data_IF_651829101029
#
_entry.id   IF_651829101029
#
_cell.length_a   1.000
_cell.length_b   1.000
_cell.length_c   1.000
_cell.angle_alpha   90.00
_cell.angle_beta   90.00
_cell.angle_gamma   90.00
#
_symmetry.space_group_name_H-M   'P 1'
#
loop_
_entity.id
_entity.type
_entity.pdbx_description
1 polymer ?
#
# COMPACT_ATOMS: atom_id res chain seq x y z
N UNK A 1 -29.17 -35.81 -46.82
CA UNK A 1 -29.69 -34.79 -45.82
C UNK A 1 -29.24 -34.98 -44.57
N UNK A 2 -27.83 -34.86 -44.13
CA UNK A 2 -28.07 -35.39 -43.19
C UNK A 2 -27.57 -33.79 -41.95
N UNK A 3 -28.88 -33.84 -41.23
CA UNK A 3 -28.61 -32.54 -40.07
C UNK A 3 -27.05 -32.87 -39.20
N UNK A 4 -26.42 -32.19 -39.28
CA UNK A 4 -25.37 -31.76 -37.91
C UNK A 4 -25.94 -31.13 -36.78
N UNK A 5 -26.36 -32.01 -35.30
CA UNK A 5 -26.22 -31.33 -34.28
C UNK A 5 -24.71 -30.84 -33.82
N UNK A 6 -25.21 -29.20 -33.40
CA UNK A 6 -24.20 -29.01 -32.79
C UNK A 6 -23.95 -29.04 -31.29
N UNK A 7 -22.58 -29.04 -30.85
CA UNK A 7 -22.74 -29.62 -29.40
C UNK A 7 -22.31 -28.35 -28.63
N UNK A 8 -23.20 -28.18 -27.56
CA UNK A 8 -23.05 -27.13 -26.31
C UNK A 8 -21.61 -27.94 -25.80
N UNK A 9 -21.11 -26.36 -25.79
CA UNK A 9 -20.04 -26.60 -24.99
C UNK A 9 -20.35 -26.60 -23.36
N UNK A 10 -19.87 -27.18 -22.39
CA UNK A 10 -20.65 -26.95 -20.95
C UNK A 10 -19.66 -25.00 -20.56
N UNK A 11 -20.65 -24.52 -19.82
CA UNK A 11 -20.50 -23.53 -19.11
C UNK A 11 -19.02 -23.92 -18.01
N UNK A 12 -18.05 -23.02 -17.78
CA UNK A 12 -16.81 -23.36 -16.95
C UNK A 12 -17.80 -22.52 -15.48
N UNK A 13 -17.38 -23.88 -14.63
CA UNK A 13 -17.90 -23.21 -13.46
C UNK A 13 -16.87 -22.19 -12.75
N UNK A 14 -17.69 -21.08 -12.42
CA UNK A 14 -17.12 -20.13 -11.47
C UNK A 14 -16.41 -21.14 -10.61
N UNK A 15 -15.07 -21.11 -9.68
CA UNK A 15 -14.16 -21.29 -8.77
C UNK A 15 -14.84 -20.31 -7.73
N UNK A 16 -15.96 -21.07 -6.95
CA UNK A 16 -16.26 -20.26 -5.99
C UNK A 16 -14.98 -20.61 -4.83
N UNK A 17 -13.81 -19.46 -4.33
CA UNK A 17 -12.95 -19.28 -3.23
C UNK A 17 -13.92 -19.39 -2.31
N UNK A 18 -13.32 -20.49 -1.64
CA UNK A 18 -13.93 -20.68 -0.37
C UNK A 18 -12.90 -19.79 1.00
N UNK A 19 -14.14 -18.79 1.15
CA UNK A 19 -13.74 -18.42 2.00
C UNK A 19 -12.69 -18.73 3.28
N UNK A 20 -12.23 -18.24 3.69
CA UNK A 20 -11.43 -18.58 4.77
C UNK A 20 -11.93 -17.66 5.68
N UNK A 21 -12.06 -18.60 6.79
CA UNK A 21 -12.65 -18.56 8.64
C UNK A 21 -13.39 -17.14 8.28
N UNK A 22 -14.58 -16.52 8.53
CA UNK A 22 -14.85 -15.77 9.29
C UNK A 22 -14.80 -15.38 10.19
N UNK A 23 -13.87 -14.71 10.64
CA UNK A 23 -14.15 -13.94 11.58
C UNK A 23 -12.54 -13.52 12.61
N UNK A 24 -11.76 -13.62 12.32
CA UNK A 24 -10.66 -13.12 12.92
C UNK A 24 -9.44 -12.38 11.98
N UNK A 25 -8.88 -11.19 12.00
CA UNK A 25 -7.93 -10.14 11.24
C UNK A 25 -6.95 -9.66 13.03
N UNK A 26 -5.84 -9.21 11.67
CA UNK A 26 -4.85 -8.61 12.47
C UNK A 26 -5.04 -7.43 11.66
N UNK A 27 -5.94 -7.20 10.98
CA UNK A 27 -6.13 -6.24 9.86
C UNK A 27 -7.46 -5.59 9.26
N UNK A 28 -8.20 -4.84 9.86
CA UNK A 28 -9.88 -4.12 9.77
C UNK A 28 -9.68 -2.93 9.40
N UNK A 29 -11.10 -2.38 8.33
CA UNK A 29 -11.41 -1.56 7.56
C UNK A 29 -12.36 -1.13 7.54
N UNK A 30 -13.00 0.04 8.02
CA UNK A 30 -14.36 0.38 8.37
C UNK A 30 -14.41 1.92 7.33
N UNK A 31 -15.37 2.55 6.95
CA UNK A 31 -15.68 3.51 6.21
C UNK A 31 -16.20 4.45 7.79
N UNK A 32 -16.23 5.95 7.61
CA UNK A 32 -16.43 6.81 8.13
C UNK A 32 -16.94 8.00 7.43
N UNK A 33 -18.19 8.44 7.40
CA UNK A 33 -18.94 9.21 6.92
C UNK A 33 -18.96 10.54 7.65
N UNK A 34 -18.40 11.83 7.29
CA UNK A 34 -18.14 13.12 8.40
C UNK A 34 -19.38 13.33 8.73
N UNK A 35 -20.62 13.17 8.19
CA UNK A 35 -21.82 13.88 8.83
C UNK A 35 -22.32 12.95 10.03
N UNK A 36 -21.84 11.51 10.33
CA UNK A 36 -21.90 10.63 11.21
C UNK A 36 -21.05 10.48 12.24
N UNK A 37 -19.82 10.64 12.16
CA UNK A 37 -18.78 10.38 13.07
C UNK A 37 -19.27 10.56 14.19
N UNK A 38 -18.59 10.40 15.37
CA UNK A 38 -18.14 11.49 16.89
C UNK A 38 -17.50 12.38 16.43
N UNK A 39 -17.97 13.53 17.95
CA UNK A 39 -16.72 14.62 17.65
C UNK A 39 -15.69 14.13 18.06
N UNK A 40 -14.35 14.67 17.51
CA UNK A 40 -13.09 14.59 17.74
C UNK A 40 -13.17 12.55 17.59
N UNK A 41 -13.56 12.35 16.39
CA UNK A 41 -13.15 10.85 15.86
C UNK A 41 -11.76 10.49 15.72
N UNK A 42 -10.86 11.32 15.41
CA UNK A 42 -9.59 11.52 14.64
C UNK A 42 -8.63 11.17 16.40
N UNK A 43 -8.54 11.98 16.88
CA UNK A 43 -8.34 12.10 18.28
C UNK A 43 -8.61 11.09 19.03
N UNK A 44 -9.51 10.65 19.32
CA UNK A 44 -10.20 9.22 20.12
C UNK A 44 -9.69 8.09 19.42
N UNK A 45 -9.23 8.05 18.47
CA UNK A 45 -8.28 7.05 16.98
C UNK A 45 -6.82 6.94 17.61
N UNK A 46 -6.72 7.76 17.72
CA UNK A 46 -5.27 8.74 18.26
C UNK A 46 -4.90 8.06 19.47
N UNK A 47 -5.68 8.44 20.61
CA UNK A 47 -5.36 7.98 21.82
C UNK A 47 -5.16 6.38 22.07
N UNK A 48 -6.26 5.60 21.15
CA UNK A 48 -6.12 4.30 21.08
C UNK A 48 -4.39 3.82 21.20
N UNK A 49 -4.09 4.40 20.65
CA UNK A 49 -2.36 4.01 20.22
C UNK A 49 -2.39 2.57 19.17
N UNK A 50 -3.44 2.29 18.49
CA UNK A 50 -3.22 1.43 17.11
C UNK A 50 -2.64 1.48 16.15
N UNK A 51 -1.93 0.79 15.82
CA UNK A 51 -1.21 1.33 14.59
C UNK A 51 -2.44 1.18 13.08
N UNK A 52 -2.15 2.18 12.58
CA UNK A 52 -3.21 2.73 11.43
C UNK A 52 -3.06 3.62 10.32
N UNK A 53 -3.85 3.88 9.79
CA UNK A 53 -4.34 4.89 8.91
C UNK A 53 -5.50 5.71 8.71
N UNK A 54 -5.89 6.81 8.50
CA UNK A 54 -6.27 7.63 7.77
C UNK A 54 -6.70 8.31 6.50
N UNK A 55 -6.87 7.63 5.43
CA UNK A 55 -7.29 8.31 4.03
C UNK A 55 -7.38 9.69 4.00
N UNK A 56 -6.94 10.41 3.25
CA UNK A 56 -7.95 11.71 2.76
C UNK A 56 -9.55 11.45 2.75
N UNK A 57 -9.85 12.66 2.37
CA UNK A 57 -11.17 12.81 2.50
C UNK A 57 -11.69 12.10 0.94
N UNK A 58 -12.39 10.91 0.51
CA UNK A 58 -12.86 10.79 -0.55
C UNK A 58 -14.35 11.30 -0.94
N UNK A 59 -14.13 12.44 -1.30
CA UNK A 59 -14.98 13.33 -2.11
C UNK A 59 -15.42 13.59 -3.62
N UNK A 60 -14.58 12.96 -3.98
CA UNK A 60 -14.48 12.57 -5.49
C UNK A 60 -14.88 11.35 -6.36
N UNK A 61 -14.92 10.28 -5.42
CA UNK A 61 -15.61 9.19 -5.69
C UNK A 61 -16.83 9.08 -6.23
N UNK A 62 -16.84 8.14 -7.69
CA UNK A 62 -17.97 7.56 -8.25
C UNK A 62 -18.80 6.63 -8.21
N UNK A 63 -20.11 6.36 -8.07
CA UNK A 63 -20.35 4.67 -8.19
C UNK A 63 -20.42 4.22 -9.89
N UNK A 64 -20.49 3.17 -10.10
CA UNK A 64 -20.27 2.48 -11.33
C UNK A 64 -21.01 3.22 -12.64
N UNK A 65 -22.67 3.92 -11.55
CA UNK A 65 -23.42 4.66 -12.46
C UNK A 65 -23.19 6.03 -13.01
N UNK A 66 -21.81 6.74 -12.65
CA UNK A 66 -21.56 7.56 -12.75
C UNK A 66 -21.79 8.72 -11.70
N UNK A 67 -22.82 8.64 -10.61
CA UNK A 67 -23.17 9.47 -9.88
C UNK A 67 -22.17 9.30 -8.51
N UNK A 68 -22.03 10.63 -7.94
CA UNK A 68 -20.80 11.10 -6.94
C UNK A 68 -20.96 10.14 -5.55
N UNK A 69 -20.18 9.61 -5.22
CA UNK A 69 -20.72 8.71 -3.83
C UNK A 69 -20.87 10.06 -2.71
N UNK A 70 -21.00 9.37 -1.55
CA UNK A 70 -20.96 10.39 -0.39
C UNK A 70 -19.80 10.20 -0.07
N UNK A 71 -19.36 11.48 0.43
CA UNK A 71 -18.07 11.67 1.08
C UNK A 71 -17.58 10.97 2.24
N UNK A 72 -16.23 10.26 2.20
CA UNK A 72 -16.35 9.37 3.22
C UNK A 72 -14.80 9.18 3.76
N UNK A 73 -14.53 8.84 4.66
CA UNK A 73 -12.87 8.14 4.94
C UNK A 73 -12.98 7.07 5.12
N UNK A 74 -11.90 6.24 4.53
CA UNK A 74 -11.31 4.65 4.90
C UNK A 74 -10.65 5.10 6.27
N UNK A 75 -11.04 3.66 7.17
CA UNK A 75 -9.93 3.68 8.42
C UNK A 75 -10.13 2.20 8.26
N UNK A 76 -7.64 2.49 8.11
CA UNK A 76 -7.51 0.93 8.32
C UNK A 76 -6.98 0.76 9.70
N UNK A 77 -7.05 -0.13 10.03
CA UNK A 77 -6.15 -0.52 11.98
C UNK A 77 -5.32 -1.82 12.07
N UNK A 78 -4.20 -1.95 12.03
CA UNK A 78 -3.62 -3.13 12.37
C UNK A 78 -3.27 -3.39 13.45
N UNK A 79 -3.54 -4.35 13.62
CA UNK A 79 -2.92 -5.35 16.08
C UNK A 79 -2.24 -5.94 15.40
N UNK A 80 -1.13 -6.31 16.59
CA UNK A 80 -0.18 -7.05 16.75
C UNK A 80 -0.89 -8.34 16.73
N UNK A 81 -2.27 -8.57 17.64
CA UNK A 81 -3.09 -9.61 17.97
C UNK A 81 -4.29 -9.98 17.02
N UNK A 82 -4.78 -10.95 16.11
CA UNK A 82 -5.97 -11.52 15.77
C UNK A 82 -6.79 -11.02 16.36
N UNK A 83 -7.89 -10.04 15.88
CA UNK A 83 -9.22 -9.65 16.61
C UNK A 83 -9.94 -10.47 15.97
N UNK A 84 -11.27 -10.77 16.93
CA UNK A 84 -12.32 -11.14 15.99
C UNK A 84 -13.65 -9.77 15.79
N UNK A 85 -14.15 -9.93 14.68
CA UNK A 85 -15.43 -8.84 14.01
C UNK A 85 -16.18 -8.03 14.81
N UNK A 86 -16.25 -8.69 16.45
CA UNK A 86 -16.84 -8.22 17.49
C UNK A 86 -16.17 -7.14 18.40
N UNK A 87 -14.89 -7.69 18.41
CA UNK A 87 -13.63 -6.84 19.14
C UNK A 87 -12.77 -5.92 18.12
N UNK A 88 -13.30 -6.00 16.87
CA UNK A 88 -12.64 -4.77 15.86
C UNK A 88 -13.78 -3.77 16.05
N UNK A 89 -15.51 -4.31 16.14
CA UNK A 89 -16.29 -3.57 15.90
C UNK A 89 -16.38 -2.05 16.97
N UNK A 90 -16.07 -2.97 18.34
CA UNK A 90 -15.80 -2.58 19.56
C UNK A 90 -15.27 -0.74 19.61
N UNK A 91 -14.50 -0.80 18.67
CA UNK A 91 -13.04 0.42 18.45
C UNK A 91 -14.31 0.96 17.05
N UNK A 92 -14.52 0.68 16.05
CA UNK A 92 -15.28 1.27 15.06
C UNK A 92 -17.31 2.05 15.59
N UNK A 93 -17.51 1.41 16.91
CA UNK A 93 -18.64 1.94 17.12
C UNK A 93 -18.40 3.07 18.21
N UNK A 94 -17.00 3.26 18.63
CA UNK A 94 -16.51 4.37 19.70
C UNK A 94 -16.51 5.42 18.54
N UNK A 95 -15.94 5.70 17.56
CA UNK A 95 -16.20 6.62 16.32
C UNK A 95 -17.58 6.99 15.59
N UNK A 96 -18.11 5.72 16.07
CA UNK A 96 -19.66 5.88 14.45
C UNK A 96 -19.09 5.76 13.21
N UNK A 97 -18.13 4.36 13.29
CA UNK A 97 -17.63 4.26 12.13
C UNK A 97 -19.16 3.67 11.08
N UNK A 98 -18.94 2.89 9.96
CA UNK A 98 -20.30 1.88 9.64
C UNK A 98 -20.11 0.95 10.40
N UNK A 99 -21.36 -0.05 10.67
CA UNK A 99 -20.82 -1.11 11.92
C UNK A 99 -20.60 -1.92 11.21
N UNK A 100 -20.07 -2.51 10.61
CA UNK A 100 -19.56 -3.45 9.49
C UNK A 100 -17.95 -3.62 9.69
N UNK A 101 -17.39 -3.75 9.76
CA UNK A 101 -15.65 -4.16 10.01
C UNK A 101 -15.31 -4.89 9.07
N UNK A 102 -14.87 -4.55 8.10
CA UNK A 102 -14.36 -5.40 7.02
C UNK A 102 -12.63 -5.91 7.31
N UNK A 103 -12.68 -7.24 7.35
CA UNK A 103 -11.10 -8.00 7.44
C UNK A 103 -9.89 -7.46 6.16
N UNK A 104 -9.17 -7.23 6.08
CA UNK A 104 -7.96 -6.63 5.89
C UNK A 104 -7.45 -8.46 5.03
N UNK A 105 -7.36 -8.72 4.28
CA UNK A 105 -6.00 -9.80 3.81
C UNK A 105 -4.85 -9.40 3.62
N UNK A 106 -4.63 -8.09 2.66
CA UNK A 106 -3.23 -7.01 2.59
C UNK A 106 -3.33 -5.88 3.14
N UNK A 107 -2.77 -5.49 3.97
CA UNK A 107 -2.26 -4.21 4.73
C UNK A 107 -1.97 -3.12 3.75
N UNK A 108 -1.14 -3.45 2.98
CA UNK A 108 -0.22 -3.02 2.14
C UNK A 108 -1.40 -2.35 0.93
N UNK A 109 -1.44 -3.48 0.30
CA UNK A 109 -2.58 -3.68 -0.52
C UNK A 109 -3.90 -2.61 -0.23
N UNK A 110 -4.39 -2.97 0.90
CA UNK A 110 -5.42 -1.55 1.24
C UNK A 110 -4.78 -0.05 1.63
N UNK A 111 -3.23 -0.28 2.43
CA UNK A 111 -3.24 1.32 2.46
C UNK A 111 -3.00 1.76 1.11
N UNK A 112 -2.74 1.44 0.20
CA UNK A 112 -2.46 1.84 -0.67
C UNK A 112 -3.40 1.88 -1.63
N UNK A 113 -4.99 1.56 -1.46
CA UNK A 113 -5.76 1.62 -1.84
C UNK A 113 -6.82 3.09 -1.24
N UNK A 114 -6.29 3.34 -0.26
CA UNK A 114 -6.27 4.98 0.79
C UNK A 114 -5.92 6.26 0.04
N UNK A 115 -5.29 5.81 -1.47
CA UNK A 115 -5.14 6.98 -1.96
C UNK A 115 -5.14 6.60 -3.84
N UNK A 116 -5.84 5.43 -3.97
CA UNK A 116 -6.31 4.61 -4.89
C UNK A 116 -4.72 4.39 -6.28
N UNK A 117 -3.41 4.23 -5.28
CA UNK A 117 -2.41 4.35 -6.26
C UNK A 117 -1.97 3.34 -7.11
N UNK A 118 -2.98 2.09 -6.56
CA UNK A 118 -3.09 1.00 -7.71
C UNK A 118 -4.59 0.66 -8.91
N UNK A 119 -5.18 1.96 -8.20
CA UNK A 119 -6.25 2.24 -9.43
C UNK A 119 -6.46 3.36 -10.35
N UNK A 120 -5.58 3.55 -11.27
CA UNK A 120 -5.37 5.13 -12.13
C UNK A 120 -6.64 5.28 -12.63
N UNK A 121 -7.65 4.53 -12.99
CA UNK A 121 -9.15 4.85 -13.18
C UNK A 121 -9.83 5.85 -12.54
N UNK A 122 -9.58 5.69 -11.12
CA UNK A 122 -10.53 6.33 -9.84
C UNK A 122 -9.73 7.59 -9.76
N UNK A 123 -10.36 8.69 -8.92
CA UNK A 123 -9.35 10.08 -8.52
C UNK A 123 -8.39 9.53 -7.62
N UNK A 124 -6.96 9.66 -7.79
CA UNK A 124 -6.04 9.97 -7.08
C UNK A 124 -6.00 11.30 -5.88
N UNK A 125 -5.40 10.38 -4.92
CA UNK A 125 -5.85 11.37 -3.46
C UNK A 125 -4.04 11.33 -3.27
N UNK A 126 -3.86 12.58 -2.57
CA UNK A 126 -2.41 12.57 -2.03
C UNK A 126 -2.14 12.12 -0.88
N UNK A 127 -1.26 11.34 -1.14
CA UNK A 127 -0.90 10.60 0.13
C UNK A 127 -0.01 11.24 1.39
N UNK A 128 0.29 12.90 1.26
CA UNK A 128 0.24 13.71 2.38
C UNK A 128 -0.98 13.89 3.37
N UNK A 129 -1.51 13.59 2.81
CA UNK A 129 -2.90 13.81 3.35
C UNK A 129 -3.40 12.68 4.45
N UNK A 130 -2.70 11.74 3.90
CA UNK A 130 -2.96 10.28 5.08
C UNK A 130 -2.60 10.88 6.52
N UNK A 131 -3.33 10.50 7.24
CA UNK A 131 -3.16 10.66 8.92
C UNK A 131 -2.72 9.45 9.61
N UNK A 132 -1.62 8.73 10.06
CA UNK A 132 -0.60 8.24 10.28
C UNK A 132 -1.44 7.79 11.78
N UNK A 133 -1.33 6.89 12.27
CA UNK A 133 -2.11 6.68 13.58
C UNK A 133 -1.21 5.58 14.48
N UNK A 134 -0.86 5.92 15.91
CA UNK A 134 0.00 4.81 16.07
C UNK A 134 1.54 4.28 15.81
N UNK A 135 2.08 5.41 15.39
CA UNK A 135 3.52 5.33 14.72
C UNK A 135 3.19 4.41 13.29
N UNK A 136 2.29 4.49 12.82
CA UNK A 136 2.59 3.67 11.44
C UNK A 136 3.33 4.41 10.46
N UNK A 137 4.37 3.63 9.78
CA UNK A 137 4.90 4.03 8.50
C UNK A 137 4.50 4.24 7.46
N UNK A 138 3.76 4.79 6.93
CA UNK A 138 3.26 4.80 5.35
C UNK A 138 4.16 4.41 4.52
N UNK A 139 5.10 5.09 4.27
CA UNK A 139 6.20 4.81 3.38
C UNK A 139 6.59 2.91 2.97
N UNK A 140 6.79 2.60 3.96
CA UNK A 140 6.96 1.24 4.70
C UNK A 140 6.09 0.63 4.40
N UNK A 141 4.82 0.46 4.76
CA UNK A 141 3.80 -0.46 4.46
C UNK A 141 3.34 -0.44 3.08
N UNK A 142 3.05 1.22 2.44
CA UNK A 142 2.77 0.86 0.75
C UNK A 142 4.22 0.62 0.04
N UNK A 143 5.37 0.82 0.12
CA UNK A 143 6.30 0.31 -0.78
C UNK A 143 6.09 -1.04 -1.06
N UNK A 144 6.54 -1.44 -2.33
CA UNK A 144 6.66 -2.17 -3.16
C UNK A 144 7.97 -2.66 -3.22
N UNK A 145 8.24 -4.13 -4.00
CA UNK A 145 9.50 -4.70 -4.43
C UNK A 145 9.96 -3.86 -5.83
N UNK A 146 9.04 -3.59 -6.62
CA UNK A 146 9.23 -3.13 -8.03
C UNK A 146 10.20 -1.71 -7.71
N UNK A 147 9.32 -0.80 -6.89
CA UNK A 147 9.93 0.00 -6.52
C UNK A 147 11.68 0.32 -6.69
N UNK A 148 11.99 -0.91 -5.46
CA UNK A 148 12.94 -0.82 -5.33
C UNK A 148 13.97 -1.33 -6.50
N UNK A 149 13.35 -2.08 -7.50
CA UNK A 149 14.03 -2.49 -9.44
C UNK A 149 13.93 -1.48 -9.79
N UNK A 150 13.24 -0.33 -9.86
CA UNK A 150 13.51 1.07 -10.64
C UNK A 150 14.23 1.69 -10.06
N UNK A 151 14.53 2.10 -8.70
CA UNK A 151 15.73 2.68 -8.39
C UNK A 151 17.13 1.63 -8.23
N UNK A 152 17.48 0.54 -7.88
CA UNK A 152 18.49 0.10 -8.64
C UNK A 152 18.75 0.60 -9.79
N UNK A 153 18.03 0.13 -10.93
CA UNK A 153 18.20 0.23 -12.41
C UNK A 153 18.52 1.62 -12.79
N UNK A 154 18.14 2.96 -11.96
CA UNK A 154 18.48 4.15 -12.32
C UNK A 154 20.12 4.08 -11.51
N UNK A 155 20.68 3.96 -10.37
CA UNK A 155 21.31 3.98 -9.41
C UNK A 155 22.37 3.35 -10.42
N UNK A 156 22.15 2.42 -10.88
CA UNK A 156 23.24 1.46 -11.58
C UNK A 156 23.21 2.31 -13.02
N UNK A 157 22.57 2.83 -13.70
CA UNK A 157 22.75 4.12 -15.08
C UNK A 157 23.62 5.26 -14.46
N UNK A 158 22.67 5.36 -13.31
CA UNK A 158 23.44 7.01 -12.79
C UNK A 158 25.34 6.65 -12.32
N UNK A 159 25.26 5.39 -12.03
CA UNK A 159 27.08 4.89 -11.51
C UNK A 159 27.75 5.22 -12.79
N UNK A 160 27.75 4.10 -14.00
CA UNK A 160 28.20 4.09 -15.23
C UNK A 160 27.94 6.00 -15.68
N UNK A 161 26.96 6.27 -16.00
CA UNK A 161 27.15 7.66 -16.67
C UNK A 161 28.26 8.38 -15.42
N UNK A 162 28.00 8.59 -14.49
CA UNK A 162 29.39 9.63 -14.23
C UNK A 162 30.79 8.84 -13.64
N UNK A 163 31.07 7.89 -13.87
CA UNK A 163 31.82 6.75 -13.62
C UNK A 163 32.26 6.88 -12.34
N UNK A 164 31.67 6.38 -11.37
CA UNK A 164 31.75 6.51 -9.78
C UNK A 164 32.63 4.90 -9.61
N UNK A 165 33.71 5.02 -8.71
CA UNK A 165 33.86 3.61 -8.70
C UNK A 165 33.88 3.48 -6.81
N UNK A 166 33.56 4.38 -5.92
CA UNK A 166 33.74 4.38 -4.77
C UNK A 166 32.30 4.11 -4.21
N UNK A 167 32.26 2.94 -3.54
CA UNK A 167 30.57 2.64 -2.56
C UNK A 167 30.07 3.95 -1.71
N UNK A 168 31.23 4.12 -1.02
CA UNK A 168 30.91 5.21 0.57
C UNK A 168 30.50 6.83 0.00
N UNK A 169 31.52 7.48 -1.45
CA UNK A 169 31.37 8.49 -1.75
C UNK A 169 29.54 8.29 -2.59
N UNK A 170 29.51 7.09 -3.51
CA UNK A 170 28.00 6.86 -4.11
C UNK A 170 27.34 6.90 -3.03
N UNK A 171 27.12 6.37 -1.60
CA UNK A 171 26.41 6.20 -0.51
C UNK A 171 26.34 7.21 0.15
N UNK A 172 27.49 8.40 0.34
CA UNK A 172 27.50 9.41 0.83
C UNK A 172 26.13 10.60 -0.47
N UNK A 173 26.06 10.88 -1.60
CA UNK A 173 25.90 11.06 -2.47
C UNK A 173 24.59 11.16 -2.53
N UNK A 174 24.00 9.80 -2.38
CA UNK A 174 22.69 9.43 -2.22
C UNK A 174 21.75 9.96 -0.93
N UNK A 175 22.89 9.85 0.31
CA UNK A 175 22.28 10.26 1.51
C UNK A 175 22.22 12.07 1.58
N UNK A 176 22.73 12.77 0.80
CA UNK A 176 22.76 14.52 0.39
C UNK A 176 22.08 14.09 -0.13
N UNK A 177 21.02 13.73 -1.22
CA UNK A 177 20.48 14.58 -2.62
C UNK A 177 19.20 13.57 -3.15
N UNK A 178 19.28 12.18 -2.81
CA UNK A 178 18.23 11.01 -3.37
C UNK A 178 17.87 10.48 -1.98
N UNK A 179 16.88 10.91 -1.49
CA UNK A 179 16.66 9.85 -0.30
C UNK A 179 15.91 8.56 -0.25
N UNK A 180 15.42 8.75 -2.20
CA UNK A 180 14.74 7.55 -2.09
C UNK A 180 15.83 5.81 -2.83
N UNK A 181 16.87 6.47 -3.26
CA UNK A 181 17.97 5.60 -3.54
C UNK A 181 18.58 5.30 -2.02
N UNK A 182 18.81 5.94 -1.46
CA UNK A 182 19.19 5.87 0.21
C UNK A 182 18.50 4.99 0.74
N UNK A 183 17.65 5.38 1.09
CA UNK A 183 16.32 4.37 1.36
C UNK A 183 16.52 2.93 0.69
N UNK A 184 16.17 2.66 -0.42
CA UNK A 184 16.40 1.15 -0.62
C UNK A 184 17.59 0.89 -0.76
N UNK A 185 19.08 1.46 -0.42
CA UNK A 185 20.21 0.97 -0.19
C UNK A 185 19.94 0.63 0.96
N UNK A 186 19.66 1.44 2.34
CA UNK A 186 19.57 0.81 3.47
C UNK A 186 18.47 -0.61 3.87
N UNK A 187 17.66 -0.61 3.08
CA UNK A 187 17.06 -1.60 3.22
C UNK A 187 17.37 -2.91 2.73
N UNK A 188 18.74 -2.84 2.01
CA UNK A 188 19.77 -3.79 2.25
C UNK A 188 19.62 -4.92 1.09
N UNK A 189 18.26 -4.84 0.43
CA UNK A 189 18.62 -6.10 -0.40
C UNK A 189 19.44 -5.64 -1.68
N UNK A 190 19.59 -4.70 -2.40
CA UNK A 190 20.33 -3.86 -3.72
C UNK A 190 21.67 -4.06 -3.14
N UNK A 191 22.35 -3.66 -2.24
CA UNK A 191 23.65 -3.51 -1.65
C UNK A 191 24.79 -4.33 -2.80
N UNK A 192 24.33 -5.85 -3.04
CA UNK A 192 25.14 -6.48 -3.80
C UNK A 192 25.21 -5.76 -5.25
N UNK A 193 24.03 -5.66 -5.61
CA UNK A 193 23.88 -5.74 -7.33
C UNK A 193 24.97 -4.14 -7.41
N UNK A 194 24.55 -2.97 -6.54
CA UNK A 194 25.23 -1.62 -6.88
C UNK A 194 26.89 -1.95 -6.06
N UNK A 195 27.57 -2.64 -5.44
CA UNK A 195 28.56 -3.10 -5.37
C UNK A 195 29.05 -3.87 -6.66
N UNK A 196 28.68 -4.68 -7.21
CA UNK A 196 29.04 -5.03 -8.55
C UNK A 196 29.15 -4.01 -9.43
N UNK A 197 27.85 -3.15 -9.93
CA UNK A 197 27.82 -1.96 -10.87
C UNK A 197 29.57 -1.22 -10.68
N UNK A 198 29.26 -0.79 -9.40
CA UNK A 198 30.76 0.31 -9.10
C UNK A 198 32.43 -0.66 -9.38
N UNK A 199 32.42 -2.46 -9.45
CA UNK A 199 33.50 -3.08 -9.35
C UNK A 199 33.64 -3.04 -10.75
N UNK A 200 32.61 -2.96 -11.63
CA UNK A 200 32.38 -3.45 -12.86
C UNK A 200 33.04 -2.05 -13.87
N UNK A 201 32.91 -0.81 -13.31
CA UNK A 201 33.09 0.46 -13.60
C UNK A 201 34.44 0.89 -13.24
N UNK A 202 34.91 0.16 -12.35
CA UNK A 202 36.52 0.91 -12.22
C UNK A 202 37.63 0.40 -13.32
N UNK A 203 38.06 0.97 -14.04
CA UNK A 203 39.57 0.61 -14.07
C UNK A 203 39.79 -0.63 -14.19
N UNK A 204 40.14 -1.11 -15.28
CA UNK A 204 41.33 -2.06 -14.75
C UNK A 204 42.83 -1.87 -13.88
N UNK A 205 43.24 -2.64 -12.83
CA UNK A 205 44.58 -2.41 -12.46
C UNK A 205 45.14 -3.32 -13.79
N UNK A 206 45.18 -2.93 -14.85
CA UNK A 206 46.45 -3.49 -15.54
C UNK A 206 46.43 -2.84 -17.30
N UNK A 207 45.91 -1.88 -17.41
CA UNK A 207 46.00 -0.86 -18.12
C UNK A 207 47.72 0.07 -18.03
#
# INVERSE_FOLDING_TARGET
METRKASKKPASKTATGKTRGAGRSRTWAALVYPESAAEGWRETLAELHITGFISPLHDKDVNPDGTPKKPHYHVLLMWEGVKSAEQAKEVWDVIKAVPEPRPVNSARGYARYLCHLDNPEKHQYDPADIVALGGADWEATTHLPTDDYAAVKEMCQFIRKNEIYSFAAFFDLCMEKYDEWANTLIRGGSLGIIKDCLLYTSPSPRD
#
